data_IF_285878206584
#
_entry.id   IF_285878206584
#
_cell.length_a   1.000
_cell.length_b   1.000
_cell.length_c   1.000
_cell.angle_alpha   90.00
_cell.angle_beta   90.00
_cell.angle_gamma   90.00
#
_symmetry.space_group_name_H-M   'P 1'
#
loop_
_entity.id
_entity.type
_entity.pdbx_description
1 polymer ?
#
# COMPACT_ATOMS: atom_id res chain seq x y z
N UNK A 1 8.23 -1.95 -18.20
CA UNK A 1 9.37 -1.75 -17.34
C UNK A 1 8.89 -1.04 -16.09
N UNK A 2 8.01 -0.59 -15.05
CA UNK A 2 8.29 -0.21 -13.47
C UNK A 2 7.87 -0.33 -12.38
N UNK A 3 8.82 -1.60 -12.33
CA UNK A 3 8.14 -2.47 -11.33
C UNK A 3 9.92 -1.55 -10.16
N UNK A 4 10.01 -0.70 -10.59
CA UNK A 4 11.47 0.02 -9.48
C UNK A 4 10.87 0.92 -8.68
N UNK A 5 9.38 1.27 -8.30
CA UNK A 5 9.28 2.61 -7.58
C UNK A 5 9.03 1.88 -6.13
N UNK A 6 8.74 0.71 -5.98
CA UNK A 6 8.32 -0.03 -4.77
C UNK A 6 9.32 -0.77 -3.63
N UNK A 7 10.67 -0.26 -4.78
CA UNK A 7 11.92 -1.09 -3.73
C UNK A 7 12.06 -0.35 -3.30
N UNK A 8 11.62 0.86 -2.95
CA UNK A 8 12.44 1.82 -1.56
C UNK A 8 12.68 1.00 -0.55
N UNK A 9 13.48 -0.13 -0.05
CA UNK A 9 14.00 -0.55 1.48
C UNK A 9 12.34 -0.68 2.34
N UNK A 10 12.44 -1.74 2.46
CA UNK A 10 11.57 -2.31 3.01
C UNK A 10 12.54 -2.24 4.83
N UNK A 11 11.51 -1.49 5.63
CA UNK A 11 12.61 -1.12 7.38
C UNK A 11 12.88 -2.85 7.14
N UNK A 12 14.63 -2.90 7.13
CA UNK A 12 15.43 -4.05 7.53
C UNK A 12 14.66 -5.09 8.64
N UNK A 13 13.75 -6.34 8.16
CA UNK A 13 13.23 -6.66 9.61
C UNK A 13 14.39 -7.65 10.85
N UNK A 14 15.62 -7.30 10.25
CA UNK A 14 16.63 -7.33 11.55
C UNK A 14 16.42 -6.31 12.51
N UNK A 15 15.53 -5.05 12.20
CA UNK A 15 15.46 -4.28 13.76
C UNK A 15 14.55 -3.81 14.24
N UNK A 16 13.67 -4.70 14.14
CA UNK A 16 12.24 -5.47 14.75
C UNK A 16 12.22 -6.69 15.50
N UNK A 17 13.44 -7.52 15.06
CA UNK A 17 13.12 -8.77 15.12
C UNK A 17 13.37 -8.78 16.84
N UNK A 18 14.10 -7.90 17.66
CA UNK A 18 14.43 -8.61 18.73
C UNK A 18 13.18 -7.38 19.84
N UNK A 19 12.60 -6.28 19.01
CA UNK A 19 11.26 -5.67 20.00
C UNK A 19 10.20 -6.62 19.80
N UNK A 20 10.00 -7.58 19.66
CA UNK A 20 9.25 -8.59 19.26
C UNK A 20 9.46 -9.97 19.42
N UNK A 21 10.38 -10.34 20.06
CA UNK A 21 11.00 -11.72 20.32
C UNK A 21 10.48 -12.38 21.10
N UNK A 22 9.41 -11.54 21.91
CA UNK A 22 8.29 -12.36 22.83
C UNK A 22 6.80 -12.89 22.71
N UNK A 23 6.36 -12.31 21.59
CA UNK A 23 5.12 -12.77 20.85
C UNK A 23 5.53 -13.90 20.16
N UNK A 24 6.04 -14.77 19.92
CA UNK A 24 5.99 -15.96 19.67
C UNK A 24 5.57 -16.75 20.93
N UNK A 25 6.28 -16.66 22.18
CA UNK A 25 5.75 -17.29 23.72
C UNK A 25 4.54 -16.72 23.61
N UNK A 26 4.20 -15.60 23.85
CA UNK A 26 2.83 -15.16 23.86
C UNK A 26 1.43 -15.76 22.92
N UNK A 27 1.64 -16.23 21.92
CA UNK A 27 0.86 -17.00 20.76
C UNK A 27 0.55 -18.03 21.09
N UNK A 28 2.10 -18.76 21.76
CA UNK A 28 1.92 -20.15 22.30
C UNK A 28 0.73 -20.42 23.56
N UNK A 29 0.97 -19.04 24.26
CA UNK A 29 0.13 -19.45 25.50
C UNK A 29 -1.44 -19.46 25.38
N UNK A 30 -1.67 -18.03 24.02
CA UNK A 30 -2.90 -17.75 23.75
C UNK A 30 -3.77 -19.19 23.05
N UNK A 31 -3.10 -19.83 22.73
CA UNK A 31 -3.31 -20.96 21.81
C UNK A 31 -3.44 -22.43 22.73
N UNK A 32 -3.08 -22.17 24.39
CA UNK A 32 -3.45 -23.17 24.90
C UNK A 32 -4.78 -23.17 25.90
N UNK A 33 -5.20 -21.08 25.70
CA UNK A 33 -6.64 -21.23 26.51
C UNK A 33 -7.64 -21.28 25.63
N UNK A 34 -9.15 -21.87 26.08
CA UNK A 34 -10.33 -21.76 25.75
C UNK A 34 -10.87 -20.84 24.62
N UNK A 35 -10.62 -20.96 23.28
CA UNK A 35 -11.11 -20.00 22.06
C UNK A 35 -12.09 -18.90 22.39
N UNK A 36 -13.17 -19.70 23.27
CA UNK A 36 -14.17 -18.56 24.00
C UNK A 36 -14.44 -18.17 24.66
N UNK A 37 -13.48 -18.20 25.79
CA UNK A 37 -12.75 -17.93 27.15
C UNK A 37 -12.32 -16.54 27.12
N UNK A 38 -13.09 -15.12 27.79
CA UNK A 38 -13.02 -14.17 28.28
C UNK A 38 -11.72 -13.84 28.31
N UNK A 39 -10.70 -14.79 28.35
CA UNK A 39 -9.45 -15.09 29.04
C UNK A 39 -8.17 -14.81 27.65
N UNK A 40 -9.00 -15.96 26.87
CA UNK A 40 -8.29 -15.62 25.20
C UNK A 40 -8.38 -14.54 25.00
N UNK A 41 -9.60 -14.07 24.78
CA UNK A 41 -9.91 -12.79 24.37
C UNK A 41 -8.83 -11.24 24.88
N UNK A 42 -9.13 -11.42 26.04
CA UNK A 42 -8.39 -10.29 26.62
C UNK A 42 -6.40 -10.54 26.28
N UNK A 43 -5.88 -11.24 26.47
CA UNK A 43 -4.85 -12.05 25.66
C UNK A 43 -4.47 -11.66 24.23
N UNK A 44 -5.65 -12.04 23.33
CA UNK A 44 -5.35 -12.15 22.61
C UNK A 44 -5.36 -10.07 21.85
N UNK A 45 -6.20 -9.61 22.60
CA UNK A 45 -5.89 -8.19 22.91
C UNK A 45 -4.56 -7.41 23.15
N UNK A 46 -4.11 -7.80 24.05
CA UNK A 46 -3.16 -7.25 24.55
C UNK A 46 -1.64 -7.21 23.49
N UNK A 47 -1.48 -8.91 22.96
CA UNK A 47 -0.95 -8.75 21.87
C UNK A 47 -1.00 -8.16 20.73
N UNK A 48 -2.48 -8.01 20.09
CA UNK A 48 -2.46 -6.87 19.21
C UNK A 48 -2.17 -5.38 19.54
N UNK A 49 -2.57 -4.94 21.04
CA UNK A 49 -2.02 -3.59 21.31
C UNK A 49 -0.85 -3.36 21.22
N UNK A 50 0.19 -4.57 22.00
CA UNK A 50 1.66 -4.82 21.66
C UNK A 50 2.15 -4.57 20.67
N UNK A 51 1.12 -5.27 19.87
CA UNK A 51 2.29 -5.14 18.34
C UNK A 51 1.76 -4.09 17.30
N UNK A 52 0.94 -3.00 17.70
CA UNK A 52 -0.02 -1.70 16.86
C UNK A 52 1.30 -1.29 16.56
N UNK A 53 1.89 -0.46 17.83
CA UNK A 53 3.63 0.06 16.55
C UNK A 53 3.91 -0.11 15.29
N UNK A 54 3.93 -1.76 15.20
CA UNK A 54 4.89 -1.87 13.98
C UNK A 54 3.64 -1.49 13.09
N UNK A 55 2.56 -2.00 13.04
CA UNK A 55 1.42 -1.48 12.04
C UNK A 55 1.44 -0.37 11.56
N UNK A 56 1.10 0.59 12.35
CA UNK A 56 1.47 2.04 12.59
C UNK A 56 2.77 2.10 11.89
N UNK A 57 4.21 2.11 12.19
CA UNK A 57 5.11 2.03 11.16
C UNK A 57 5.36 1.64 10.26
N UNK A 58 4.58 0.55 9.66
CA UNK A 58 4.27 0.00 8.47
C UNK A 58 3.35 0.97 7.50
N UNK A 59 2.32 1.37 7.95
CA UNK A 59 1.31 2.44 7.15
C UNK A 59 2.11 3.53 7.02
N UNK A 60 2.78 4.26 7.76
CA UNK A 60 3.93 5.27 7.47
C UNK A 60 4.76 5.38 6.50
N UNK A 61 4.72 4.26 5.95
CA UNK A 61 5.78 4.21 4.77
C UNK A 61 4.76 4.53 3.63
N UNK A 62 3.74 4.37 3.88
CA UNK A 62 2.94 4.62 2.35
C UNK A 62 1.98 6.10 2.58
N UNK A 63 2.24 6.80 3.47
CA UNK A 63 1.64 8.39 3.55
C UNK A 63 2.38 9.40 2.46
N UNK A 64 1.32 10.05 2.20
CA UNK A 64 1.57 11.13 1.21
C UNK A 64 0.99 10.22 -0.34
N UNK A 65 0.63 9.28 -0.16
CA UNK A 65 0.11 8.30 -1.80
C UNK A 65 -0.85 8.23 -2.25
N UNK A 66 -1.68 9.87 -1.58
CA UNK A 66 -3.17 10.21 -1.90
C UNK A 66 -4.14 9.62 -0.84
N UNK A 67 -4.16 8.77 0.04
CA UNK A 67 -4.93 7.66 1.06
C UNK A 67 -4.72 8.60 2.70
N UNK A 68 -5.33 8.66 2.73
CA UNK A 68 -5.49 9.23 4.65
C UNK A 68 -4.73 8.34 5.17
N UNK A 69 -3.90 8.78 6.38
CA UNK A 69 -3.30 8.17 7.38
C UNK A 69 -3.78 7.13 8.14
N UNK A 70 -4.68 7.43 8.81
CA UNK A 70 -5.59 6.94 9.62
C UNK A 70 -5.74 5.87 8.80
N UNK A 71 -6.89 5.83 7.72
CA UNK A 71 -7.52 4.85 6.74
C UNK A 71 -6.11 3.77 6.68
N UNK A 72 -5.26 3.85 6.38
CA UNK A 72 -3.70 3.14 6.61
C UNK A 72 -3.83 2.58 7.59
N UNK A 73 -3.55 3.23 8.39
CA UNK A 73 -2.99 2.77 10.00
C UNK A 73 -4.47 1.68 10.45
N UNK A 74 -5.15 2.07 9.75
CA UNK A 74 -6.60 0.64 10.07
C UNK A 74 -5.93 -0.61 9.23
N UNK A 75 -6.00 -0.31 7.99
CA UNK A 75 -5.70 -1.29 7.04
C UNK A 75 -4.49 -2.13 7.39
N UNK A 76 -3.61 -1.32 7.81
CA UNK A 76 -2.38 -2.16 8.75
C UNK A 76 -2.64 -2.73 9.53
N UNK A 77 -3.72 -2.38 10.79
CA UNK A 77 -4.15 -3.38 11.79
C UNK A 77 -4.68 -4.37 11.44
N UNK A 78 -5.39 -4.31 10.19
CA UNK A 78 -6.17 -5.39 10.12
C UNK A 78 -5.56 -6.99 9.51
N UNK A 79 -4.35 -6.22 8.67
CA UNK A 79 -3.38 -6.86 8.74
C UNK A 79 -2.40 -7.53 9.69
N UNK A 80 -2.19 -6.71 11.13
CA UNK A 80 -1.81 -7.54 11.92
C UNK A 80 -2.50 -8.60 12.40
N UNK A 81 -3.81 -8.22 12.63
CA UNK A 81 -4.69 -8.96 13.31
C UNK A 81 -4.68 -10.64 12.49
N UNK A 82 -4.87 -10.48 11.02
CA UNK A 82 -4.59 -11.45 10.32
C UNK A 82 -3.32 -12.44 10.90
N UNK A 83 -2.06 -11.31 10.94
CA UNK A 83 -0.82 -11.73 11.09
C UNK A 83 -0.90 -13.02 12.15
N UNK A 84 -1.06 -12.08 13.40
CA UNK A 84 -1.35 -13.19 14.66
C UNK A 84 -2.06 -14.15 14.49
N UNK A 85 -3.62 -13.98 13.68
CA UNK A 85 -3.99 -15.36 13.81
C UNK A 85 -3.67 -16.21 13.23
N UNK A 86 -2.69 -16.24 11.88
CA UNK A 86 -2.50 -17.37 10.88
C UNK A 86 -0.58 -17.36 11.29
N UNK A 87 0.12 -17.06 12.44
CA UNK A 87 1.42 -17.18 12.83
C UNK A 87 1.65 -17.91 13.68
N UNK A 88 2.81 -19.22 12.94
CA UNK A 88 2.71 -20.13 13.77
C UNK A 88 4.09 -20.36 14.12
N UNK A 89 4.36 -20.43 15.36
CA UNK A 89 5.35 -20.36 16.15
C UNK A 89 6.47 -21.35 15.68
N UNK A 90 5.84 -22.56 15.66
CA UNK A 90 6.78 -24.00 15.29
C UNK A 90 7.07 -24.30 14.09
N UNK A 91 7.05 -23.40 12.95
CA UNK A 91 7.82 -23.14 11.69
C UNK A 91 9.25 -21.97 12.01
N UNK A 92 9.18 -21.85 12.86
CA UNK A 92 10.85 -21.25 13.20
C UNK A 92 11.03 -19.78 12.73
N UNK A 93 9.90 -19.33 12.12
CA UNK A 93 10.52 -17.79 11.62
C UNK A 93 9.31 -16.92 12.59
N UNK A 94 10.49 -15.90 13.10
CA UNK A 94 9.93 -14.76 13.95
C UNK A 94 8.82 -14.53 13.53
N UNK A 95 8.25 -13.73 14.61
CA UNK A 95 6.97 -13.44 14.31
C UNK A 95 6.88 -11.95 13.41
N UNK A 96 7.94 -10.96 13.06
CA UNK A 96 8.22 -9.78 12.74
C UNK A 96 8.37 -10.42 11.02
N UNK A 97 9.00 -11.64 10.96
CA UNK A 97 9.45 -12.07 9.73
C UNK A 97 8.21 -12.44 8.81
N UNK A 98 6.91 -12.94 9.43
CA UNK A 98 5.99 -13.11 9.36
C UNK A 98 4.66 -12.41 8.99
N UNK A 99 4.80 -10.93 10.01
CA UNK A 99 3.75 -10.44 9.85
C UNK A 99 3.80 -9.31 8.87
N UNK A 100 4.83 -8.69 8.99
CA UNK A 100 5.72 -7.80 8.18
C UNK A 100 5.09 -7.84 6.44
N UNK A 101 5.56 -8.92 6.22
CA UNK A 101 4.84 -9.52 4.59
C UNK A 101 3.13 -9.40 4.45
N UNK A 102 2.73 -9.73 5.49
CA UNK A 102 1.51 -9.90 5.92
C UNK A 102 0.46 -8.45 5.80
N UNK A 103 1.11 -7.33 6.94
CA UNK A 103 0.66 -6.52 6.85
C UNK A 103 0.88 -5.53 5.53
N UNK A 104 2.12 -5.64 4.97
CA UNK A 104 2.40 -5.31 3.60
C UNK A 104 1.31 -5.63 2.30
N UNK A 105 1.26 -6.85 2.39
CA UNK A 105 0.28 -7.74 1.45
C UNK A 105 -1.65 -6.39 1.57
N UNK A 106 -1.82 -6.38 2.72
CA UNK A 106 -3.24 -5.87 2.79
C UNK A 106 -2.56 -4.64 2.59
N UNK A 107 -1.79 -3.50 2.54
CA UNK A 107 -1.62 -2.14 2.43
C UNK A 107 -1.78 -1.75 0.85
N UNK A 108 -0.68 -2.83 -0.05
CA UNK A 108 -0.87 -3.00 -1.71
C UNK A 108 -2.30 -3.29 -2.13
N UNK A 109 -2.70 -4.57 -1.09
CA UNK A 109 -4.65 -4.78 -1.57
C UNK A 109 -5.45 -3.65 -1.67
N UNK A 110 -5.01 -2.70 -0.33
CA UNK A 110 -6.04 -1.58 -0.29
C UNK A 110 -5.77 -0.54 -1.44
N UNK A 111 -4.78 -0.19 -1.42
CA UNK A 111 -4.06 0.32 -2.78
C UNK A 111 -4.33 0.30 -4.74
N UNK A 112 -4.24 -1.01 -4.36
CA UNK A 112 -4.81 -2.06 -5.80
C UNK A 112 -6.42 -1.63 -5.62
N UNK A 113 -7.30 -1.71 -4.68
CA UNK A 113 -8.34 -2.11 -4.64
C UNK A 113 -9.37 -0.50 -4.27
N UNK A 114 -8.66 0.48 -4.00
CA UNK A 114 -8.90 1.67 -3.03
C UNK A 114 -7.87 2.30 -3.89
N UNK A 115 -6.68 3.13 -4.41
CA UNK A 115 -6.08 3.72 -5.13
C UNK A 115 -6.71 3.67 -6.39
N UNK A 116 -7.52 2.95 -6.84
CA UNK A 116 -8.49 3.47 -8.60
C UNK A 116 -9.44 4.10 -7.99
N UNK A 117 -9.79 4.25 -6.69
CA UNK A 117 -11.21 4.93 -6.27
C UNK A 117 -10.74 6.28 -5.93
N UNK A 118 -9.83 6.71 -6.92
CA UNK A 118 -9.54 8.30 -7.16
C UNK A 118 -10.42 7.87 -8.54
N UNK A 119 -11.69 8.21 -8.44
CA UNK A 119 -12.03 8.14 -9.71
C UNK A 119 -12.05 9.07 -10.26
N UNK A 120 -11.11 8.52 -10.97
CA UNK A 120 -10.64 9.54 -12.53
C UNK A 120 -11.53 9.21 -13.38
N UNK A 121 -12.63 10.46 -13.72
CA UNK A 121 -13.96 10.46 -14.13
C UNK A 121 -13.61 9.76 -15.82
N UNK A 122 -14.03 8.76 -16.66
CA UNK A 122 -14.08 8.36 -17.21
C UNK A 122 -13.44 9.17 -18.62
N UNK A 123 -13.79 10.52 -18.53
CA UNK A 123 -13.11 11.42 -19.28
C UNK A 123 -11.47 11.58 -18.91
N UNK A 124 -10.69 11.91 -17.46
CA UNK A 124 -9.33 11.85 -17.85
C UNK A 124 -9.16 10.28 -17.94
N UNK A 125 -9.16 9.23 -17.99
CA UNK A 125 -8.91 8.07 -18.54
C UNK A 125 -8.90 8.18 -19.48
N UNK A 126 -9.63 8.59 -20.41
CA UNK A 126 -9.87 8.86 -21.90
C UNK A 126 -9.24 9.49 -22.82
N UNK A 127 -8.62 10.71 -22.05
CA UNK A 127 -7.90 11.74 -22.39
C UNK A 127 -6.66 11.56 -22.25
N UNK A 128 -6.01 10.69 -20.86
CA UNK A 128 -4.40 10.30 -21.07
C UNK A 128 -4.53 8.92 -22.25
N UNK A 129 -5.27 8.49 -22.79
CA UNK A 129 -5.00 7.05 -23.87
C UNK A 129 -4.72 8.31 -24.99
N UNK A 130 -5.76 9.47 -24.97
CA UNK A 130 -5.24 10.13 -26.59
C UNK A 130 -4.28 10.92 -26.27
N UNK A 131 -3.87 11.56 -25.15
CA UNK A 131 -2.81 12.25 -25.24
C UNK A 131 -1.68 11.11 -25.35
N UNK A 132 -1.45 10.20 -24.84
CA UNK A 132 -0.19 9.07 -25.05
C UNK A 132 -0.35 8.74 -26.76
N UNK A 133 -1.38 8.61 -27.30
CA UNK A 133 -1.37 8.49 -29.01
C UNK A 133 -1.13 9.50 -29.44
N UNK A 134 -1.67 10.77 -29.11
CA UNK A 134 -1.43 12.44 -29.46
C UNK A 134 0.16 12.32 -29.51
N UNK A 135 0.59 12.14 -28.73
CA UNK A 135 2.32 12.64 -27.85
C UNK A 135 3.06 11.76 -29.50
N UNK A 136 3.01 10.49 -29.49
CA UNK A 136 3.34 9.08 -30.21
C UNK A 136 3.39 10.25 -32.03
N UNK A 137 2.07 10.85 -32.36
CA UNK A 137 1.76 10.98 -33.74
C UNK A 137 2.79 12.14 -33.76
N UNK A 138 2.33 13.44 -33.28
CA UNK A 138 3.12 14.45 -32.96
C UNK A 138 4.52 14.40 -32.67
N UNK A 139 5.20 13.75 -32.01
CA UNK A 139 6.58 13.68 -31.76
C UNK A 139 6.91 12.97 -33.61
N UNK A 140 6.42 11.88 -34.05
CA UNK A 140 6.68 11.54 -35.24
C UNK A 140 6.92 12.78 -36.61
N UNK A 141 5.60 13.41 -36.43
CA UNK A 141 5.44 14.66 -37.24
C UNK A 141 6.39 15.94 -36.90
N UNK A 142 6.69 16.14 -35.80
CA UNK A 142 7.17 17.44 -35.48
C UNK A 142 9.35 16.61 -35.06
N UNK A 143 9.24 15.61 -34.97
CA UNK A 143 10.69 15.38 -35.17
C UNK A 143 11.14 15.54 -33.60
N UNK A 144 10.52 16.31 -32.38
CA UNK A 144 10.19 16.39 -31.55
C UNK A 144 9.41 16.05 -30.30
N UNK A 145 9.78 16.18 -28.90
CA UNK A 145 8.33 15.68 -27.92
C UNK A 145 7.60 17.28 -28.51
N UNK A 146 6.10 16.84 -28.41
CA UNK A 146 5.09 18.15 -28.68
C UNK A 146 5.45 18.94 -27.11
N UNK A 147 4.57 20.10 -27.11
CA UNK A 147 4.26 20.78 -26.01
C UNK A 147 2.77 20.84 -25.63
N UNK A 148 2.39 21.29 -24.08
CA UNK A 148 1.16 21.04 -23.29
C UNK A 148 -0.35 21.82 -24.35
N UNK A 149 0.61 23.00 -25.59
CA UNK A 149 -0.54 23.62 -26.19
C UNK A 149 -0.87 22.58 -27.43
N UNK A 150 0.35 21.94 -28.29
CA UNK A 150 0.35 21.22 -29.25
C UNK A 150 -0.65 20.37 -29.05
N UNK A 151 -0.65 19.76 -27.46
CA UNK A 151 -1.33 18.38 -27.36
C UNK A 151 -2.94 18.78 -27.20
N UNK A 152 -3.16 19.70 -26.54
CA UNK A 152 -4.56 20.58 -26.62
C UNK A 152 -5.11 21.32 -28.02
N UNK A 153 -4.30 21.67 -28.55
CA UNK A 153 -4.65 21.43 -29.92
C UNK A 153 -5.36 20.49 -31.17
N UNK A 154 -4.10 19.29 -31.17
CA UNK A 154 -4.29 18.33 -31.30
C UNK A 154 -5.92 17.19 -30.73
N UNK A 155 -5.56 17.37 -29.73
CA UNK A 155 -7.03 16.81 -29.08
C UNK A 155 -8.06 17.66 -28.91
N UNK A 156 -8.56 18.84 -28.76
CA UNK A 156 -9.46 19.90 -28.84
C UNK A 156 -10.17 19.71 -27.37
N UNK A 157 -9.24 19.70 -26.34
CA UNK A 157 -9.07 20.01 -25.50
C UNK A 157 -8.54 20.76 -24.68
N UNK A 158 -8.37 21.35 -23.35
CA UNK A 158 -8.07 22.52 -22.76
C UNK A 158 -7.03 22.68 -22.21
N UNK A 159 -5.55 23.45 -22.53
CA UNK A 159 -4.22 23.19 -22.09
C UNK A 159 -4.20 22.63 -20.12
N UNK A 160 -5.06 22.67 -19.16
CA UNK A 160 -5.53 22.55 -17.79
C UNK A 160 -5.84 21.07 -17.92
N UNK A 161 -7.18 20.46 -19.00
CA UNK A 161 -6.69 19.28 -18.98
C UNK A 161 -5.88 17.63 -19.39
N UNK A 162 -5.25 19.02 -20.52
CA UNK A 162 -3.93 18.03 -20.69
C UNK A 162 -3.32 17.69 -19.21
N UNK A 163 -2.84 18.79 -18.95
CA UNK A 163 -1.69 19.23 -17.06
C UNK A 163 -2.67 17.93 -16.19
N UNK A 164 -4.19 17.95 -16.20
CA UNK A 164 -4.58 16.89 -15.20
C UNK A 164 -4.04 15.51 -15.63
N UNK A 165 -4.50 14.78 -16.80
CA UNK A 165 -4.18 14.40 -17.92
C UNK A 165 -2.78 13.66 -17.59
N UNK A 166 -1.86 14.49 -17.29
CA UNK A 166 -0.32 14.22 -17.19
C UNK A 166 -0.14 13.87 -16.07
N UNK A 167 -0.56 14.80 -15.15
CA UNK A 167 -0.39 14.67 -13.58
C UNK A 167 -1.03 13.29 -12.71
N UNK A 168 -2.53 13.08 -13.24
CA UNK A 168 -2.75 11.73 -13.11
C UNK A 168 -2.37 10.11 -13.59
N UNK A 169 -0.67 10.85 -14.21
CA UNK A 169 0.10 9.66 -14.99
C UNK A 169 0.76 9.04 -14.03
N UNK A 170 1.44 10.27 -13.28
CA UNK A 170 2.45 10.43 -12.13
C UNK A 170 2.45 10.00 -11.08
N UNK A 171 0.66 9.39 -10.78
CA UNK A 171 0.15 9.66 -9.22
C UNK A 171 0.36 7.96 -9.47
#
# INVERSE_FOLDING_TARGET
MSTSLLEKRLPEGDRYADEYADVPELVVELRALPAESDEFARQREQIVLRCCPLADRLARHFDGRGENLDDLVQVARVGLIQAINRFDPDNGAGFVAFAVPTIMGELRRHFRDYGWKVHVPRSIRDIRQQIKGATTELTQRLGRSPNTSELADALSVSPEQIIEGLLAANA
#
